data_IF_501054891927
#
_entry.id   IF_501054891927
#
_cell.length_a   1.000
_cell.length_b   1.000
_cell.length_c   1.000
_cell.angle_alpha   90.00
_cell.angle_beta   90.00
_cell.angle_gamma   90.00
#
_symmetry.space_group_name_H-M   'P 1'
#
loop_
_entity.id
_entity.type
_entity.pdbx_description
1 polymer ?
#
# COMPACT_ATOMS: atom_id res chain seq x y z
N UNK A 1 12.13 7.56 1.41
CA UNK A 1 12.87 6.80 0.15
C UNK A 1 14.13 5.42 0.83
N UNK A 2 14.71 5.94 1.81
CA UNK A 2 15.27 4.74 2.82
C UNK A 2 14.62 4.09 3.57
N UNK A 3 13.51 4.79 4.39
CA UNK A 3 12.21 4.11 5.11
C UNK A 3 11.50 3.15 4.29
N UNK A 4 11.25 3.76 3.21
CA UNK A 4 10.07 2.84 2.27
C UNK A 4 10.80 1.95 1.77
N UNK A 5 12.38 1.68 1.24
CA UNK A 5 12.61 0.51 0.68
C UNK A 5 13.24 -0.45 1.72
N UNK A 6 13.79 -0.02 3.10
CA UNK A 6 13.64 -0.90 4.10
C UNK A 6 12.40 -1.87 4.65
N UNK A 7 11.44 -0.90 4.62
CA UNK A 7 10.22 -1.73 4.56
C UNK A 7 9.50 -2.64 4.31
N UNK A 8 9.56 -2.42 2.82
CA UNK A 8 9.75 -3.31 1.40
C UNK A 8 10.19 -4.60 1.91
N UNK A 9 11.49 -4.76 2.14
CA UNK A 9 12.32 -5.77 2.22
C UNK A 9 12.01 -6.16 3.89
N UNK A 10 11.64 -5.60 4.56
CA UNK A 10 11.17 -5.98 5.91
C UNK A 10 9.72 -7.14 5.96
N UNK A 11 8.66 -6.86 4.94
CA UNK A 11 7.83 -7.58 4.42
C UNK A 11 7.88 -8.77 3.20
N UNK A 12 8.86 -9.19 3.36
CA UNK A 12 9.21 -10.33 3.01
C UNK A 12 9.56 -11.07 3.92
N UNK A 13 9.81 -12.69 3.61
CA UNK A 13 10.68 -13.85 4.21
C UNK A 13 10.13 -14.69 2.88
N UNK A 14 11.98 -15.49 3.03
CA UNK A 14 12.59 -16.62 2.16
C UNK A 14 11.29 -17.31 1.36
N UNK A 15 10.71 -18.02 2.13
CA UNK A 15 9.85 -18.79 1.80
C UNK A 15 8.07 -18.37 1.56
N UNK A 16 8.24 -16.80 2.20
CA UNK A 16 7.12 -16.70 2.27
C UNK A 16 6.38 -17.40 4.08
N UNK A 17 5.14 -16.88 4.74
CA UNK A 17 4.58 -17.07 5.63
C UNK A 17 2.94 -17.39 5.52
N UNK A 18 2.19 -18.42 6.19
CA UNK A 18 0.71 -18.48 5.54
C UNK A 18 0.07 -17.66 6.03
N UNK A 19 -0.82 -16.61 5.80
CA UNK A 19 -1.65 -15.76 6.32
C UNK A 19 -2.80 -16.29 7.40
N UNK A 20 -2.39 -15.79 8.67
CA UNK A 20 -3.11 -16.08 10.33
C UNK A 20 -4.64 -15.64 9.51
N UNK A 21 -5.39 -16.62 10.05
CA UNK A 21 -7.41 -16.80 10.09
C UNK A 21 -7.65 -15.46 10.32
N UNK A 22 -7.27 -14.52 11.30
CA UNK A 22 -7.98 -13.34 11.94
C UNK A 22 -7.61 -12.39 10.36
N UNK A 23 -6.57 -12.05 10.57
CA UNK A 23 -6.23 -11.09 9.49
C UNK A 23 -6.71 -11.55 8.05
N UNK A 24 -6.75 -12.86 7.98
CA UNK A 24 -7.76 -13.27 6.68
C UNK A 24 -9.04 -12.64 6.37
N UNK A 25 -10.02 -12.87 7.79
CA UNK A 25 -11.22 -12.60 8.11
C UNK A 25 -11.24 -11.09 8.14
N UNK A 26 -10.43 -10.10 8.39
CA UNK A 26 -10.34 -8.46 8.06
C UNK A 26 -10.45 -8.50 6.79
N UNK A 27 -8.95 -8.99 6.28
CA UNK A 27 -9.10 -8.28 4.76
C UNK A 27 -10.17 -8.67 4.01
N UNK A 28 -10.70 -9.65 3.86
CA UNK A 28 -11.98 -10.42 3.10
C UNK A 28 -13.25 -9.81 3.96
N UNK A 29 -13.48 -8.62 4.48
CA UNK A 29 -14.42 -7.84 4.91
C UNK A 29 -14.24 -6.74 4.25
N UNK A 30 -12.98 -6.15 3.92
CA UNK A 30 -12.67 -5.17 2.99
C UNK A 30 -12.55 -5.48 1.94
N UNK A 31 -12.09 -6.56 1.01
CA UNK A 31 -11.50 -6.33 -0.25
C UNK A 31 -12.44 -7.64 -0.76
N UNK A 32 -13.66 -8.20 -0.11
CA UNK A 32 -14.67 -9.00 -0.29
C UNK A 32 -13.20 -10.33 -0.26
N UNK A 33 -12.76 -10.59 -1.00
CA UNK A 33 -11.67 -12.05 -0.57
C UNK A 33 -9.87 -12.12 -0.93
N UNK A 34 -9.38 -12.56 0.00
CA UNK A 34 -7.80 -12.31 -0.61
C UNK A 34 -7.62 -12.80 -2.30
N UNK A 35 -8.34 -13.09 -2.66
CA UNK A 35 -7.79 -13.50 -4.30
C UNK A 35 -8.28 -11.81 -5.24
N UNK A 36 -9.02 -11.28 -4.56
CA UNK A 36 -9.54 -9.99 -5.15
C UNK A 36 -8.55 -9.10 -4.57
N UNK A 37 -8.19 -8.86 -3.29
CA UNK A 37 -7.38 -8.36 -2.75
C UNK A 37 -5.88 -8.28 -3.48
N UNK A 38 -5.36 -9.40 -3.58
CA UNK A 38 -4.24 -10.22 -4.71
C UNK A 38 -4.24 -9.35 -6.06
N UNK A 39 -5.48 -9.76 -6.69
CA UNK A 39 -5.65 -9.58 -8.06
C UNK A 39 -5.50 -7.76 -7.91
N UNK A 40 -6.51 -6.72 -6.99
CA UNK A 40 -6.29 -4.77 -6.91
C UNK A 40 -4.77 -4.66 -6.76
N UNK A 41 -3.82 -5.24 -5.56
CA UNK A 41 -2.75 -5.24 -5.65
C UNK A 41 -1.57 -5.16 -6.54
N UNK A 42 -1.89 -6.15 -7.33
CA UNK A 42 -1.00 -6.68 -8.78
C UNK A 42 -1.36 -5.68 -9.54
N UNK A 43 -2.60 -5.07 -9.75
CA UNK A 43 -3.37 -4.81 -11.00
C UNK A 43 -2.82 -3.32 -10.79
N UNK A 44 -3.27 -2.87 -9.82
CA UNK A 44 -2.19 -0.88 -9.27
C UNK A 44 -0.99 -1.01 -9.05
N UNK A 45 -0.27 -1.84 -9.36
CA UNK A 45 1.52 -1.81 -8.73
C UNK A 45 1.78 -1.82 -10.31
N UNK A 46 1.06 -2.91 -11.17
CA UNK A 46 1.21 -2.84 -12.86
C UNK A 46 0.60 -1.41 -13.17
N UNK A 47 -0.25 -0.76 -12.55
CA UNK A 47 -0.73 0.30 -13.44
C UNK A 47 -0.25 1.54 -12.96
N UNK A 48 0.63 1.56 -11.89
CA UNK A 48 1.35 2.83 -11.44
C UNK A 48 2.40 2.95 -12.79
N UNK A 49 2.55 4.16 -13.64
CA UNK A 49 3.00 4.01 -14.57
C UNK A 49 4.39 4.82 -14.26
N UNK A 50 5.61 4.56 -13.48
CA UNK A 50 6.65 5.07 -12.89
C UNK A 50 7.15 4.56 -11.70
N UNK A 51 7.91 5.03 -10.71
CA UNK A 51 8.98 4.73 -9.71
C UNK A 51 7.81 5.13 -8.50
N UNK A 52 7.53 4.31 -7.39
CA UNK A 52 6.95 4.35 -6.32
C UNK A 52 6.53 2.83 -5.48
N UNK A 53 5.75 3.31 -4.75
CA UNK A 53 5.62 2.29 -3.43
C UNK A 53 3.84 2.04 -3.46
N UNK A 54 3.34 1.24 -3.59
CA UNK A 54 2.28 1.03 -3.14
C UNK A 54 2.18 -0.06 -2.24
N UNK A 55 1.10 0.34 -1.31
CA UNK A 55 0.64 -0.05 0.75
C UNK A 55 -0.19 -0.40 0.69
N UNK A 56 -0.19 -1.42 1.83
CA UNK A 56 -1.37 -1.76 1.79
C UNK A 56 -1.66 -1.19 3.53
N UNK A 57 -2.40 -0.23 3.82
CA UNK A 57 -2.82 0.29 5.11
C UNK A 57 -3.88 -0.57 5.74
N UNK A 58 -4.06 -0.19 7.24
CA UNK A 58 -5.06 0.11 7.71
C UNK A 58 -6.00 1.33 8.31
N UNK A 59 -7.06 2.40 7.68
CA UNK A 59 -7.39 2.98 7.89
C UNK A 59 -7.94 3.44 9.28
N UNK A 60 -8.29 2.38 10.10
CA UNK A 60 -9.34 1.68 10.97
C UNK A 60 -10.10 0.65 11.57
N UNK A 61 -10.01 0.06 12.51
CA UNK A 61 -10.77 -1.23 12.80
C UNK A 61 -11.72 -2.17 11.58
N UNK A 62 -10.57 -3.01 11.15
CA UNK A 62 -11.42 -3.47 9.40
C UNK A 62 -11.73 -2.92 8.78
N UNK A 63 -10.81 -1.88 8.67
CA UNK A 63 -10.28 -0.64 7.40
C UNK A 63 -9.53 -0.78 6.90
N UNK A 64 -9.19 -1.43 5.58
CA UNK A 64 -8.26 -2.10 4.69
C UNK A 64 -8.11 -1.30 3.41
N UNK A 65 -7.24 -0.45 2.99
CA UNK A 65 -6.94 -0.04 1.76
C UNK A 65 -5.99 -0.11 1.10
N UNK A 66 -5.43 0.25 -0.25
CA UNK A 66 -4.60 0.29 -1.07
C UNK A 66 -4.73 1.87 -1.16
N UNK A 67 -2.71 1.77 -0.70
CA UNK A 67 -2.74 3.35 -1.22
C UNK A 67 -1.05 3.40 -2.12
N UNK A 68 -1.61 3.72 -3.46
CA UNK A 68 -0.56 4.23 -4.30
C UNK A 68 0.48 5.53 -3.53
N UNK A 69 1.77 5.35 -3.89
CA UNK A 69 2.51 6.62 -3.46
C UNK A 69 4.20 7.09 -4.69
N UNK A 70 3.59 7.70 -5.45
CA UNK A 70 5.19 7.90 -6.69
C UNK A 70 6.18 8.44 -5.70
N UNK A 71 7.36 8.05 -6.53
CA UNK A 71 8.62 8.46 -5.80
C UNK A 71 9.15 8.33 -4.89
N UNK A 72 9.08 9.28 -3.87
CA UNK A 72 9.50 9.16 -2.23
C UNK A 72 8.10 9.81 -1.54
N UNK A 73 6.88 9.45 -1.82
CA UNK A 73 5.82 9.91 -1.19
C UNK A 73 5.94 8.96 -0.05
N UNK A 74 5.06 9.39 1.32
CA UNK A 74 5.07 8.63 2.36
C UNK A 74 3.68 8.68 2.64
N UNK A 75 3.13 6.88 3.14
CA UNK A 75 1.62 6.97 3.74
C UNK A 75 1.59 7.01 4.64
N UNK A 76 2.27 8.01 5.80
CA UNK A 76 1.54 8.24 7.12
C UNK A 76 0.86 9.34 7.37
N UNK A 77 -0.10 9.78 8.02
CA UNK A 77 -1.26 10.71 7.97
C UNK A 77 0.05 12.05 8.33
N UNK A 78 0.89 12.19 9.39
CA UNK A 78 1.79 13.39 9.80
C UNK A 78 2.64 13.55 8.49
N UNK A 79 2.88 12.95 7.71
CA UNK A 79 3.59 13.40 6.40
C UNK A 79 2.54 13.84 5.04
N UNK A 80 1.07 13.86 5.10
CA UNK A 80 0.55 13.86 4.18
C UNK A 80 0.99 15.06 2.88
N UNK A 81 1.20 16.41 3.52
CA UNK A 81 1.72 17.21 2.56
C UNK A 81 2.94 16.58 1.34
N UNK A 82 3.46 15.47 1.29
CA UNK A 82 4.43 14.04 1.03
C UNK A 82 3.68 12.83 0.63
N UNK A 83 1.97 12.81 0.64
CA UNK A 83 1.48 11.84 0.92
C UNK A 83 1.56 11.31 -1.30
N UNK A 84 1.82 12.19 -2.14
CA UNK A 84 1.96 11.85 -3.77
C UNK A 84 1.54 10.58 -4.11
N UNK A 85 -0.26 10.58 -3.76
CA UNK A 85 -1.04 9.49 -3.98
C UNK A 85 -1.15 9.61 -5.35
N UNK A 86 -0.90 10.25 -6.39
CA UNK A 86 -1.33 10.57 -7.87
C UNK A 86 -0.71 11.10 -8.63
N UNK A 87 -0.11 10.57 -10.33
CA UNK A 87 0.46 11.20 -10.69
C UNK A 87 0.16 12.61 -11.53
N UNK A 88 0.37 13.35 -11.10
CA UNK A 88 0.07 14.70 -11.50
C UNK A 88 0.43 15.20 -13.02
N UNK A 89 1.31 14.79 -13.88
CA UNK A 89 1.82 14.42 -15.42
C UNK A 89 0.38 13.98 -16.32
N UNK A 90 -0.25 12.39 -15.78
CA UNK A 90 -0.87 11.78 -16.08
C UNK A 90 -2.81 12.15 -15.88
N UNK A 91 -3.04 13.18 -14.80
CA UNK A 91 -4.25 13.31 -14.56
C UNK A 91 -4.45 14.62 -15.25
N UNK A 92 -5.66 14.81 -16.30
CA UNK A 92 -5.72 15.72 -16.98
C UNK A 92 -6.88 16.45 -15.98
N UNK A 93 -7.18 18.05 -16.51
CA UNK A 93 -7.72 18.92 -15.89
C UNK A 93 -9.39 18.67 -15.76
N UNK A 94 -9.11 17.95 -16.72
CA UNK A 94 -11.09 17.20 -17.07
C UNK A 94 -11.20 15.79 -17.10
N UNK A 95 -12.38 15.25 -16.18
CA UNK A 95 -12.49 14.04 -15.79
C UNK A 95 -12.86 13.64 -14.34
N UNK A 96 -12.99 12.34 -13.66
CA UNK A 96 -13.15 12.05 -12.37
C UNK A 96 -11.75 12.40 -11.70
N UNK A 97 -11.37 13.32 -11.98
CA UNK A 97 -9.99 13.61 -11.26
C UNK A 97 -10.05 14.99 -11.14
N UNK A 98 -11.58 16.08 -11.42
CA UNK A 98 -11.88 17.71 -10.66
C UNK A 98 -12.25 17.73 -9.77
N UNK A 99 -12.43 16.77 -8.50
CA UNK A 99 -12.83 16.95 -7.48
C UNK A 99 -11.47 16.69 -6.91
N UNK A 100 -10.38 16.00 -7.07
CA UNK A 100 -9.53 15.76 -6.41
C UNK A 100 -8.67 17.00 -6.69
N UNK A 101 -8.32 17.64 -8.07
CA UNK A 101 -7.67 19.16 -8.07
C UNK A 101 -8.60 19.65 -7.13
N UNK A 102 -10.21 20.00 -7.23
CA UNK A 102 -10.49 21.21 -6.56
C UNK A 102 -9.92 21.23 -5.01
N UNK A 103 -9.95 19.76 -4.13
CA UNK A 103 -10.09 19.64 -2.97
C UNK A 103 -8.05 19.48 -2.79
N UNK A 104 -7.37 19.44 -3.44
CA UNK A 104 -6.12 19.46 -3.47
C UNK A 104 -5.59 21.17 -3.37
N UNK A 105 -6.07 21.67 -4.65
CA UNK A 105 -5.61 23.14 -4.83
C UNK A 105 -6.68 24.26 -3.50
N UNK A 106 -8.26 23.98 -3.47
CA UNK A 106 -8.51 24.91 -2.46
C UNK A 106 -8.99 24.30 -0.86
N UNK A 107 -8.13 22.71 -0.32
CA UNK A 107 -8.71 21.94 0.48
C UNK A 107 -7.40 22.19 1.75
N UNK A 108 -6.22 22.72 1.01
CA UNK A 108 -5.31 23.18 2.03
C UNK A 108 -5.42 23.78 2.71
N UNK A 109 -6.34 24.97 2.65
CA UNK A 109 -6.81 25.57 3.71
C UNK A 109 -7.76 25.56 4.77
N UNK A 110 -8.59 23.81 4.23
CA UNK A 110 -9.69 23.71 5.13
C UNK A 110 -9.96 21.99 5.51
N UNK A 111 -8.05 21.76 6.10
CA UNK A 111 -8.04 20.59 7.03
C UNK A 111 -7.66 21.51 8.67
N UNK A 112 -8.59 22.60 9.16
CA UNK A 112 -8.33 23.00 10.58
C UNK A 112 -9.59 22.00 10.92
N UNK A 113 -9.66 21.43 11.49
CA UNK A 113 -10.17 20.34 12.78
C UNK A 113 -8.69 19.97 13.23
N UNK A 114 -8.70 20.10 13.98
CA UNK A 114 -7.79 19.14 15.19
C UNK A 114 -8.57 17.97 15.50
N UNK A 115 -8.27 16.80 14.25
CA UNK A 115 -8.51 15.62 14.09
C UNK A 115 -7.84 15.03 16.15
N UNK A 116 -9.15 14.54 17.02
CA UNK A 116 -7.95 14.20 18.28
C UNK A 116 -6.79 13.28 17.90
N UNK A 117 -5.69 13.68 18.47
CA UNK A 117 -4.89 12.83 18.71
C UNK A 117 -5.29 11.23 18.16
N UNK A 118 -4.78 10.57 17.12
CA UNK A 118 -5.29 9.45 16.68
C UNK A 118 -6.25 9.41 15.95
N UNK A 119 -7.24 10.68 15.41
CA UNK A 119 -8.32 10.56 14.37
C UNK A 119 -8.30 9.99 12.78
N UNK A 120 -7.16 9.84 12.06
CA UNK A 120 -7.06 8.60 11.65
C UNK A 120 -5.86 8.83 10.96
N UNK A 121 -5.11 7.46 11.61
CA UNK A 121 -3.86 7.11 11.80
C UNK A 121 -4.04 5.40 10.80
N UNK A 122 -3.46 6.13 9.75
CA UNK A 122 -2.96 4.73 8.53
C UNK A 122 -1.70 4.54 9.01
N UNK A 123 -1.55 3.29 9.17
CA UNK A 123 -0.63 2.26 9.61
C UNK A 123 -0.23 1.70 8.57
N UNK A 124 0.35 1.72 7.86
CA UNK A 124 1.37 1.09 6.69
C UNK A 124 1.61 -0.45 7.44
N UNK A 125 1.25 -1.91 6.74
CA UNK A 125 1.25 -2.71 6.95
C UNK A 125 1.80 -3.52 6.19
N UNK A 126 1.75 -3.66 4.56
CA UNK A 126 2.61 -4.10 3.54
C UNK A 126 2.81 -2.89 2.63
N UNK A 127 4.13 -3.44 2.08
CA UNK A 127 4.60 -2.42 1.17
C UNK A 127 5.35 -2.90 -0.01
N UNK A 128 5.14 -2.30 -1.54
CA UNK A 128 5.84 -3.17 -2.50
C UNK A 128 6.50 -2.02 -3.37
N UNK A 129 7.44 -2.04 -3.46
CA UNK A 129 8.69 -1.60 -4.23
C UNK A 129 8.71 -1.42 -5.74
N UNK A 130 7.67 -0.31 -6.31
CA UNK A 130 8.16 -0.71 -7.98
C UNK A 130 9.08 0.51 -8.46
N UNK A 131 9.74 0.66 -7.92
CA UNK A 131 11.19 1.16 -8.70
C UNK A 131 12.17 0.34 -9.31
N UNK A 132 12.44 0.36 -10.63
CA UNK A 132 12.91 -0.31 -11.72
C UNK A 132 13.79 -0.81 -11.87
N UNK A 133 14.82 -0.27 -10.44
CA UNK A 133 16.06 -1.16 -9.57
C UNK A 133 15.68 -1.98 -8.98
N UNK A 134 14.36 -2.44 -8.34
CA UNK A 134 14.35 -3.53 -7.90
C UNK A 134 13.64 -4.75 -8.35
N UNK A 135 13.21 -4.64 -9.89
CA UNK A 135 12.58 -5.72 -10.59
C UNK A 135 13.30 -5.96 -12.30
N UNK A 136 13.77 -4.54 -12.61
CA UNK A 136 14.69 -4.90 -14.22
C UNK A 136 15.81 -5.80 -14.34
N UNK A 137 16.25 -5.75 -13.31
CA UNK A 137 17.44 -6.86 -13.76
C UNK A 137 17.41 -8.04 -13.69
N UNK A 138 16.21 -8.55 -13.09
CA UNK A 138 16.50 -9.84 -12.74
C UNK A 138 14.93 -10.27 -14.05
N UNK A 139 13.82 -9.41 -13.90
CA UNK A 139 12.43 -9.64 -14.56
C UNK A 139 12.69 -9.16 -16.16
N UNK A 140 13.75 -8.16 -16.50
CA UNK A 140 13.46 -7.57 -17.93
C UNK A 140 12.33 -6.59 -17.61
N UNK A 141 12.29 -5.69 -19.09
CA UNK A 141 11.17 -4.87 -19.38
C UNK A 141 9.79 -5.32 -19.71
N UNK A 142 9.57 -6.79 -19.71
CA UNK A 142 8.28 -7.31 -20.08
C UNK A 142 7.71 -7.24 -21.25
N UNK A 143 8.60 -6.95 -22.08
CA UNK A 143 8.43 -7.25 -23.80
C UNK A 143 7.80 -8.44 -24.29
N UNK A 144 6.87 -8.22 -24.63
CA UNK A 144 5.88 -9.52 -25.30
C UNK A 144 5.50 -10.41 -24.09
N UNK A 145 4.74 -9.74 -23.10
CA UNK A 145 4.23 -10.34 -22.08
C UNK A 145 4.86 -11.52 -20.96
N UNK A 146 6.28 -11.57 -20.80
CA UNK A 146 6.79 -12.44 -20.54
C UNK A 146 7.58 -11.35 -19.16
N UNK A 147 7.81 -11.62 -18.13
CA UNK A 147 8.24 -10.88 -16.91
C UNK A 147 7.71 -9.65 -16.66
N UNK A 148 8.80 -8.64 -16.49
CA UNK A 148 8.36 -7.09 -16.22
C UNK A 148 8.15 -7.07 -14.74
N UNK A 149 6.86 -5.74 -14.68
CA UNK A 149 6.62 -5.42 -13.34
C UNK A 149 5.81 -6.71 -13.10
N UNK A 150 4.78 -6.57 -13.77
CA UNK A 150 3.84 -7.64 -13.34
C UNK A 150 4.19 -9.06 -13.10
N UNK A 151 5.40 -10.09 -13.59
CA UNK A 151 5.68 -11.04 -13.08
C UNK A 151 5.87 -11.23 -11.93
N UNK A 152 7.08 -10.25 -11.27
CA UNK A 152 7.60 -9.17 -10.31
C UNK A 152 6.48 -9.57 -9.38
N UNK A 153 5.42 -8.59 -9.46
CA UNK A 153 4.59 -8.25 -8.53
C UNK A 153 3.82 -9.55 -7.55
N UNK A 154 3.68 -10.63 -8.99
CA UNK A 154 2.71 -11.80 -9.02
C UNK A 154 3.66 -12.72 -7.86
N UNK A 155 5.08 -12.94 -8.29
CA UNK A 155 6.30 -13.69 -7.30
C UNK A 155 6.41 -12.78 -5.96
N UNK A 156 6.53 -11.49 -5.77
CA UNK A 156 6.51 -10.57 -4.78
C UNK A 156 5.26 -11.63 -3.63
N UNK A 157 4.03 -11.61 -4.59
CA UNK A 157 3.71 -12.16 -3.41
C UNK A 157 3.03 -13.52 -2.62
N UNK A 158 3.92 -14.27 -3.27
CA UNK A 158 4.09 -15.46 -2.91
C UNK A 158 5.24 -15.24 -1.57
N UNK A 159 5.82 -14.08 -1.54
CA UNK A 159 7.00 -13.67 -0.42
C UNK A 159 6.91 -13.57 0.93
N UNK A 160 5.55 -12.90 0.78
CA UNK A 160 5.07 -12.03 1.65
C UNK A 160 4.93 -13.11 3.30
N UNK A 161 5.57 -11.89 4.10
CA UNK A 161 5.22 -12.35 5.31
C UNK A 161 4.10 -11.87 6.09
N UNK A 162 3.37 -13.08 6.25
CA UNK A 162 1.82 -12.43 6.23
C UNK A 162 1.94 -12.60 7.86
N UNK A 163 2.89 -13.31 8.61
CA UNK A 163 2.53 -13.10 10.22
C UNK A 163 2.92 -11.59 10.42
N UNK A 164 4.13 -11.12 10.17
CA UNK A 164 4.64 -10.07 10.61
C UNK A 164 3.45 -8.67 9.76
N UNK A 165 2.54 -9.17 8.61
CA UNK A 165 1.91 -8.32 8.46
C UNK A 165 0.65 -8.02 10.15
N UNK A 166 0.51 -9.50 10.00
CA UNK A 166 -0.76 -9.56 11.17
C UNK A 166 -0.01 -9.03 12.44
N UNK A 167 1.66 -8.92 13.06
CA UNK A 167 1.71 -8.58 14.28
C UNK A 167 1.64 -6.83 14.09
N UNK A 168 1.89 -6.42 12.94
CA UNK A 168 2.17 -4.70 12.66
C UNK A 168 0.58 -4.48 12.80
N UNK A 169 -0.46 -5.44 12.26
CA UNK A 169 -2.13 -4.28 12.33
C UNK A 169 -2.83 -4.52 13.63
N UNK A 170 -2.14 -5.59 14.50
CA UNK A 170 -2.40 -5.34 15.69
C UNK A 170 -3.67 -6.41 16.28
N UNK A 171 -3.92 -7.17 15.57
CA UNK A 171 -4.75 -8.62 15.34
C UNK A 171 -4.37 -9.28 15.99
N UNK A 172 -3.13 -9.64 16.09
CA UNK A 172 -2.28 -11.00 17.26
C UNK A 172 -1.99 -10.38 18.89
N UNK A 173 -3.01 -9.22 18.91
CA UNK A 173 -2.53 -8.81 20.52
C UNK A 173 -3.00 -10.12 21.20
N UNK A 174 -2.29 -10.71 22.35
CA UNK A 174 -2.38 -11.36 23.30
C UNK A 174 -3.57 -10.72 24.07
N UNK A 175 -4.54 -11.50 24.05
CA UNK A 175 -5.52 -11.31 24.95
C UNK A 175 -5.07 -10.79 26.56
N UNK A 176 -5.73 -9.52 27.31
CA UNK A 176 -5.53 -9.10 28.48
C UNK A 176 -5.71 -10.27 28.91
N UNK A 177 -4.57 -10.95 29.66
CA UNK A 177 -5.41 -11.40 30.81
C UNK A 177 -5.75 -11.12 31.90
N UNK A 178 -6.91 -11.32 31.82
CA UNK A 178 -7.82 -10.31 33.55
C UNK A 178 -7.86 -11.36 34.35
N UNK A 179 -7.04 -10.29 35.49
CA UNK A 179 -6.67 -10.79 36.69
C UNK A 179 -7.65 -11.29 37.85
#
# INVERSE_FOLDING_TARGET
>A
MAHNNHFFFQGISPEGTPMPDVLRRELEASFSSVETLRREFIVTASAMFGPGFLWLVKAGPGDYRLLPTYLAGSPYPGAHWRAQSTDMNTVGKDGTARSFFRNQVHGAHKRSGDLPPGGIELEPLLCLNTWEHAWLLDWGVGAGGQGGKLAFAESWWNLIDWEKVAQKSGVLRPEFMSA
#
